data_IF_725237160227
#
_entry.id   IF_725237160227
#
_cell.length_a   1.000
_cell.length_b   1.000
_cell.length_c   1.000
_cell.angle_alpha   90.00
_cell.angle_beta   90.00
_cell.angle_gamma   90.00
#
_symmetry.space_group_name_H-M   'P 1'
#
loop_
_entity.id
_entity.type
_entity.pdbx_description
1 polymer ?
#
# COMPACT_ATOMS: atom_id res chain seq x y z
N UNK A 1 -15.40 -69.96 8.67
CA UNK A 1 -15.03 -69.37 8.10
C UNK A 1 -14.86 -68.18 7.67
N UNK A 2 -16.08 -67.27 8.77
CA UNK A 2 -16.66 -66.26 7.82
C UNK A 2 -16.02 -64.81 8.87
N UNK A 3 -14.87 -64.70 9.70
CA UNK A 3 -14.89 -63.89 10.60
C UNK A 3 -13.23 -62.68 9.50
N UNK A 4 -12.80 -63.57 8.67
CA UNK A 4 -11.76 -63.01 7.33
C UNK A 4 -12.31 -62.11 6.80
N UNK A 5 -12.86 -61.59 6.38
CA UNK A 5 -14.16 -61.03 5.19
C UNK A 5 -14.35 -59.45 5.92
N UNK A 6 -15.08 -59.33 7.60
CA UNK A 6 -15.29 -58.59 8.48
C UNK A 6 -14.10 -57.43 8.26
N UNK A 7 -13.10 -57.94 8.98
CA UNK A 7 -11.94 -57.24 9.03
C UNK A 7 -11.31 -56.58 7.90
N UNK A 8 -11.30 -57.06 6.87
CA UNK A 8 -11.02 -56.32 5.26
C UNK A 8 -12.12 -55.68 4.80
N UNK A 9 -13.06 -55.60 5.31
CA UNK A 9 -13.81 -54.53 4.99
C UNK A 9 -14.17 -53.22 5.61
N UNK A 10 -13.67 -53.40 7.05
CA UNK A 10 -13.38 -52.06 7.63
C UNK A 10 -11.97 -51.81 7.43
N UNK A 11 -11.00 -52.09 7.04
CA UNK A 11 -9.54 -51.66 6.89
C UNK A 11 -10.28 -50.99 5.32
N UNK A 12 -10.34 -51.19 4.78
CA UNK A 12 -10.86 -50.12 2.96
C UNK A 12 -11.84 -49.85 3.59
N UNK A 13 -12.60 -49.25 4.67
CA UNK A 13 -13.85 -47.98 4.62
C UNK A 13 -13.39 -47.17 5.30
N UNK A 14 -11.98 -47.52 6.37
CA UNK A 14 -11.03 -46.92 6.97
C UNK A 14 -9.91 -45.45 6.08
N UNK A 15 -9.27 -46.56 5.45
CA UNK A 15 -8.79 -46.15 3.51
C UNK A 15 -9.16 -45.36 3.42
N UNK A 16 -10.58 -45.54 2.69
CA UNK A 16 -11.55 -44.47 1.51
C UNK A 16 -11.65 -43.22 2.56
N UNK A 17 -12.17 -43.36 4.03
CA UNK A 17 -11.77 -42.54 4.97
C UNK A 17 -11.17 -41.22 4.56
N UNK A 18 -10.06 -41.46 4.60
CA UNK A 18 -8.50 -40.86 4.13
C UNK A 18 -9.19 -39.77 3.04
N UNK A 19 -9.54 -40.43 1.81
CA UNK A 19 -9.12 -39.83 0.85
C UNK A 19 -10.52 -38.61 0.40
N UNK A 20 -11.25 -38.78 1.25
CA UNK A 20 -12.52 -38.11 1.28
C UNK A 20 -12.45 -36.55 1.65
N UNK A 21 -11.05 -36.27 2.68
CA UNK A 21 -10.96 -35.66 3.39
C UNK A 21 -9.87 -33.89 2.01
N UNK A 22 -10.14 -34.40 1.50
CA UNK A 22 -8.97 -33.76 0.08
C UNK A 22 -9.55 -32.39 -0.53
N UNK A 23 -11.10 -32.48 -0.51
CA UNK A 23 -11.50 -31.13 -0.67
C UNK A 23 -11.58 -29.53 -0.69
N UNK A 24 -10.36 -29.35 0.74
CA UNK A 24 -9.79 -28.15 0.66
C UNK A 24 -8.72 -27.67 0.41
N UNK A 25 -8.99 -26.73 -0.69
CA UNK A 25 -7.66 -26.22 -0.90
C UNK A 25 -6.80 -25.64 -0.23
N UNK A 26 -6.76 -25.27 1.09
CA UNK A 26 -5.94 -25.82 1.96
C UNK A 26 -5.27 -24.88 1.31
N UNK A 27 -3.39 -24.84 1.67
CA UNK A 27 -2.24 -24.01 1.72
C UNK A 27 -1.92 -23.02 0.11
N UNK A 28 -3.23 -23.61 -0.60
CA UNK A 28 -3.10 -23.42 -2.29
C UNK A 28 -4.73 -22.87 -2.47
N UNK A 29 -5.33 -22.46 -1.89
CA UNK A 29 -6.43 -21.76 -2.40
C UNK A 29 -6.15 -20.91 -2.64
N UNK A 30 -7.21 -20.67 -4.05
CA UNK A 30 -6.59 -19.61 -5.19
C UNK A 30 -7.25 -18.05 -4.64
N UNK A 31 -8.20 -18.02 -3.04
CA UNK A 31 -8.53 -17.07 -3.00
C UNK A 31 -7.42 -16.31 -1.79
N UNK A 32 -6.20 -17.04 -1.43
CA UNK A 32 -5.44 -16.83 -1.35
C UNK A 32 -3.86 -15.96 -1.90
N UNK A 33 -4.62 -16.57 -3.57
CA UNK A 33 -3.22 -16.45 -4.32
C UNK A 33 -3.63 -14.64 -4.49
N UNK A 34 -5.30 -14.44 -4.81
CA UNK A 34 -5.74 -12.86 -5.24
C UNK A 34 -5.01 -12.12 -4.13
N UNK A 35 -3.92 -11.07 -4.92
CA UNK A 35 -2.85 -10.10 -3.54
C UNK A 35 -3.78 -8.89 -3.95
N UNK A 36 -4.45 -8.48 -4.80
CA UNK A 36 -4.70 -7.07 -5.39
C UNK A 36 -6.62 -7.02 -6.34
N UNK A 37 -7.31 -6.68 -5.34
CA UNK A 37 -8.86 -6.09 -5.52
C UNK A 37 -8.64 -4.64 -5.98
N UNK A 38 -7.81 -3.76 -5.20
CA UNK A 38 -7.90 -2.76 -5.69
C UNK A 38 -7.02 -1.73 -6.85
N UNK A 39 -8.00 -0.81 -7.14
CA UNK A 39 -7.13 -0.37 -8.46
C UNK A 39 -5.45 0.25 -7.94
N UNK A 40 -4.72 0.10 -6.63
CA UNK A 40 -3.51 0.73 -6.07
C UNK A 40 -2.86 -0.56 -6.16
N UNK A 41 -1.04 -0.34 -6.43
CA UNK A 41 -0.31 -1.26 -6.41
C UNK A 41 0.44 -1.73 -5.18
N UNK A 42 0.85 -3.02 -4.65
CA UNK A 42 0.94 -3.18 -3.63
C UNK A 42 2.39 -3.92 -3.58
N UNK A 43 3.31 -3.81 -2.88
CA UNK A 43 4.58 -4.27 -2.95
C UNK A 43 5.24 -4.83 -1.32
N UNK A 44 6.02 -5.78 -1.48
CA UNK A 44 6.98 -5.77 -0.41
C UNK A 44 8.57 -5.44 -0.76
N UNK A 45 8.82 -4.89 0.63
CA UNK A 45 10.51 -4.67 0.71
C UNK A 45 10.83 -5.56 2.31
N UNK A 46 11.33 -6.48 2.02
CA UNK A 46 11.26 -7.04 3.57
C UNK A 46 9.95 -7.42 4.38
N UNK A 47 10.39 -6.11 5.65
CA UNK A 47 9.91 -6.04 6.46
C UNK A 47 8.81 -4.83 6.22
N UNK A 48 9.06 -3.99 5.33
CA UNK A 48 8.52 -3.45 4.58
C UNK A 48 7.42 -3.59 3.65
N UNK A 49 6.02 -3.34 4.00
CA UNK A 49 4.64 -3.45 2.93
C UNK A 49 3.92 -2.07 2.61
N UNK A 50 4.03 -2.14 1.04
CA UNK A 50 3.56 -1.03 0.44
C UNK A 50 2.05 -1.29 0.22
N UNK A 51 1.21 -0.49 0.58
CA UNK A 51 -0.27 -1.02 0.10
C UNK A 51 -1.08 0.14 -0.27
N UNK A 52 -1.96 0.05 -1.26
CA UNK A 52 -2.75 0.37 -2.01
C UNK A 52 -2.31 1.95 -2.71
N UNK A 53 -1.02 1.97 -3.68
CA UNK A 53 -0.26 2.56 -3.93
C UNK A 53 -1.09 3.19 -5.12
N UNK A 54 -1.59 4.35 -5.21
CA UNK A 54 -1.80 5.04 -6.21
C UNK A 54 -1.60 6.56 -6.31
N UNK A 55 -1.71 7.23 -7.58
CA UNK A 55 -1.39 8.82 -8.05
C UNK A 55 -2.40 9.29 -7.97
N UNK A 56 -3.07 10.28 -7.55
CA UNK A 56 -4.48 11.04 -7.71
C UNK A 56 -3.95 12.32 -8.73
N UNK A 57 -4.25 12.31 -10.05
CA UNK A 57 -4.32 13.26 -10.97
C UNK A 57 -5.10 14.37 -10.33
N UNK A 58 -4.45 15.86 -10.31
CA UNK A 58 -5.19 16.98 -10.03
C UNK A 58 -4.96 17.94 -11.17
N UNK A 59 -5.98 18.55 -10.95
CA UNK A 59 -6.73 19.44 -11.86
C UNK A 59 -5.50 20.95 -12.24
N UNK A 60 -4.80 20.95 -11.43
CA UNK A 60 -3.48 22.01 -11.49
C UNK A 60 -1.91 21.02 -12.39
N UNK A 61 -2.56 19.67 -12.83
CA UNK A 61 -1.19 18.84 -13.55
C UNK A 61 0.25 18.53 -12.45
N UNK A 62 -0.37 18.93 -11.39
CA UNK A 62 0.13 17.48 -10.03
C UNK A 62 -0.45 16.54 -9.91
N UNK A 63 0.27 15.80 -9.34
CA UNK A 63 -0.39 14.26 -8.73
C UNK A 63 0.37 13.93 -7.18
N UNK A 64 -1.09 13.43 -6.35
CA UNK A 64 -0.96 12.96 -5.13
C UNK A 64 -0.61 11.65 -4.62
N UNK A 65 0.25 10.94 -3.82
CA UNK A 65 0.49 9.75 -3.74
C UNK A 65 -0.84 9.89 -2.75
N UNK A 66 -1.79 8.60 -3.30
CA UNK A 66 -2.20 7.78 -1.95
C UNK A 66 -1.50 6.10 -1.78
N UNK A 67 -1.55 5.85 -0.32
CA UNK A 67 -1.06 4.72 -0.14
C UNK A 67 -0.80 4.74 1.36
N UNK A 68 -0.62 3.41 1.76
CA UNK A 68 -0.06 2.78 3.50
C UNK A 68 1.07 1.92 3.08
N UNK A 69 1.83 2.82 4.34
CA UNK A 69 3.05 1.66 4.36
C UNK A 69 3.64 1.53 5.36
N UNK A 70 3.51 0.05 6.48
CA UNK A 70 3.56 -0.56 6.99
C UNK A 70 4.53 -1.33 7.25
N UNK A 71 5.05 -0.88 8.42
CA UNK A 71 6.57 -1.68 9.20
C UNK A 71 6.07 -3.23 10.00
N UNK A 72 6.73 -3.92 9.57
CA UNK A 72 6.24 -5.37 10.45
C UNK A 72 8.06 -5.45 11.63
N UNK A 73 8.48 -4.79 11.02
CA UNK A 73 10.30 -5.05 11.90
C UNK A 73 9.79 -4.41 13.13
N UNK A 74 11.14 -4.56 14.17
CA UNK A 74 11.37 -4.11 15.70
C UNK A 74 12.05 -2.53 15.00
N UNK A 75 12.56 -2.57 14.29
CA UNK A 75 13.37 -1.03 14.06
C UNK A 75 12.51 -0.24 12.86
N UNK A 76 12.42 0.90 13.98
CA UNK A 76 11.69 2.16 12.69
C UNK A 76 12.47 2.30 11.94
N UNK A 77 11.38 2.83 10.69
CA UNK A 77 11.79 3.22 9.38
C UNK A 77 11.72 4.94 8.87
N UNK A 78 12.19 5.30 8.43
CA UNK A 78 11.58 6.51 7.58
C UNK A 78 11.41 6.62 6.18
N UNK A 79 10.94 7.42 5.73
CA UNK A 79 10.83 7.45 4.03
C UNK A 79 11.50 8.79 3.89
N UNK A 80 12.87 8.59 3.22
CA UNK A 80 14.12 9.34 2.72
C UNK A 80 13.43 10.48 1.43
N UNK A 81 13.14 10.07 0.32
CA UNK A 81 12.45 10.26 -0.57
C UNK A 81 11.39 9.60 -1.33
N UNK A 82 10.61 10.23 -2.59
CA UNK A 82 9.32 9.74 -3.11
C UNK A 82 9.85 10.45 -4.05
N UNK A 83 9.62 9.78 -5.23
CA UNK A 83 9.75 10.22 -6.80
C UNK A 83 8.48 9.93 -7.59
N UNK A 84 8.18 10.55 -8.11
CA UNK A 84 6.81 9.85 -9.19
C UNK A 84 7.14 10.34 -10.53
N UNK A 85 7.08 9.54 -11.26
CA UNK A 85 7.02 9.73 -12.69
C UNK A 85 8.49 10.26 -13.01
N UNK A 86 9.87 10.66 -12.49
CA UNK A 86 11.02 10.87 -12.39
C UNK A 86 10.65 12.58 -11.77
N UNK A 87 9.96 12.65 -11.23
CA UNK A 87 9.61 14.38 -10.48
C UNK A 87 9.80 13.59 -9.04
N UNK A 88 10.80 14.55 -8.53
CA UNK A 88 10.43 14.30 -6.63
C UNK A 88 9.84 14.88 -6.45
N UNK A 89 8.67 14.40 -5.37
CA UNK A 89 7.62 14.30 -4.75
C UNK A 89 7.92 15.65 -3.32
N UNK A 90 7.07 16.42 -3.35
CA UNK A 90 7.15 16.81 -1.43
C UNK A 90 6.63 15.89 -0.83
N UNK A 91 7.04 15.60 0.33
CA UNK A 91 6.50 15.25 1.61
C UNK A 91 6.13 16.08 2.83
N UNK A 92 5.08 16.04 2.99
CA UNK A 92 4.39 16.94 4.35
C UNK A 92 3.79 15.63 5.54
N UNK A 93 4.04 16.65 6.83
CA UNK A 93 3.49 15.59 7.99
C UNK A 93 4.25 14.47 8.52
N UNK A 94 4.15 13.17 8.51
CA UNK A 94 4.96 12.31 9.25
C UNK A 94 6.03 11.45 7.98
N UNK A 95 6.78 11.20 8.53
CA UNK A 95 7.88 10.32 7.53
C UNK A 95 8.60 9.47 8.20
N UNK A 96 7.94 8.76 9.40
CA UNK A 96 8.39 7.86 9.96
C UNK A 96 7.45 7.00 10.17
N UNK A 97 7.80 5.38 10.23
CA UNK A 97 7.16 4.48 9.94
C UNK A 97 7.59 3.43 11.41
N UNK A 98 6.76 3.30 12.34
CA UNK A 98 7.01 2.61 13.90
C UNK A 98 6.06 1.37 13.32
N UNK A 99 6.79 0.22 14.04
CA UNK A 99 6.12 -0.89 14.31
C UNK A 99 4.59 -0.90 14.26
N UNK A 100 3.59 -1.76 13.88
CA UNK A 100 2.38 -1.69 13.80
C UNK A 100 1.77 -0.02 14.02
N UNK A 101 2.73 0.99 13.07
CA UNK A 101 1.75 2.35 13.41
C UNK A 101 2.14 2.75 11.33
N UNK A 102 0.80 2.41 10.65
CA UNK A 102 1.06 2.70 9.41
C UNK A 102 1.26 4.23 9.29
N UNK A 103 1.85 4.71 8.24
CA UNK A 103 2.46 5.90 7.75
C UNK A 103 1.32 5.97 6.63
N UNK A 104 0.11 6.55 6.49
CA UNK A 104 -0.86 6.85 5.85
C UNK A 104 -0.84 7.80 4.88
N UNK A 105 -0.97 7.56 3.72
CA UNK A 105 -0.80 9.25 2.61
C UNK A 105 -2.09 9.29 2.24
N UNK A 106 -2.42 10.72 2.43
CA UNK A 106 -3.85 11.02 2.08
C UNK A 106 -5.37 10.44 2.58
N UNK A 107 -6.33 10.87 2.30
CA UNK A 107 -7.39 10.22 2.92
C UNK A 107 -8.13 11.14 4.15
N UNK A 108 -9.04 10.37 5.10
CA UNK A 108 -9.26 11.00 6.19
C UNK A 108 -8.40 10.31 7.40
N UNK A 109 -8.17 9.62 7.29
CA UNK A 109 -6.90 8.96 7.92
C UNK A 109 -5.36 9.35 8.00
N UNK A 110 -5.17 10.46 6.97
CA UNK A 110 -3.97 10.11 6.86
C UNK A 110 -3.11 11.03 8.12
N UNK A 111 -1.94 10.28 7.72
CA UNK A 111 -1.07 11.24 8.82
C UNK A 111 0.48 11.52 8.16
N UNK A 112 0.04 11.59 6.90
CA UNK A 112 1.20 12.19 6.03
C UNK A 112 0.48 12.47 4.32
N UNK A 113 1.35 13.19 4.10
CA UNK A 113 1.04 13.83 2.41
C UNK A 113 2.19 13.56 1.36
N UNK A 114 1.89 13.16 0.57
CA UNK A 114 3.05 12.92 -0.70
C UNK A 114 2.49 13.25 -2.17
N UNK A 115 3.32 14.43 -2.38
CA UNK A 115 2.82 14.53 -4.52
C UNK A 115 3.93 14.95 -5.06
N UNK A 116 3.90 14.83 -6.43
CA UNK A 116 4.93 15.76 -7.14
C UNK A 116 3.74 16.86 -7.61
N UNK A 117 4.90 17.73 -7.89
CA UNK A 117 4.24 19.18 -8.15
C UNK A 117 4.08 19.03 -9.99
N UNK A 118 4.93 18.48 -10.65
CA UNK A 118 4.48 17.86 -12.09
C UNK A 118 4.17 16.26 -12.12
N UNK A 119 3.21 16.27 -12.65
CA UNK A 119 2.86 14.65 -12.88
C UNK A 119 3.23 14.08 -14.50
N UNK A 120 3.33 14.76 -15.26
CA UNK A 120 3.74 14.63 -16.71
C UNK A 120 2.72 13.19 -17.36
N UNK A 121 1.74 13.47 -16.59
CA UNK A 121 0.91 11.84 -17.10
C UNK A 121 0.14 11.82 -17.32
N UNK A 122 -1.14 10.79 -17.71
CA UNK A 122 -2.59 10.91 -18.10
C UNK A 122 -3.06 10.35 -17.40
N UNK A 123 -4.73 10.57 -17.06
CA UNK A 123 -5.35 9.65 -15.77
C UNK A 123 -6.03 8.44 -16.92
N UNK A 124 -5.58 6.98 -15.87
CA UNK A 124 -5.66 5.93 -16.77
C UNK A 124 -4.59 5.07 -17.26
N UNK A 125 -3.14 5.79 -17.09
CA UNK A 125 -1.81 5.50 -17.31
C UNK A 125 -1.09 5.54 -16.06
N UNK A 126 -0.25 4.35 -16.42
CA UNK A 126 0.74 3.69 -14.96
C UNK A 126 1.71 4.58 -14.46
N UNK A 127 2.49 4.88 -14.12
CA UNK A 127 3.46 5.70 -14.45
C UNK A 127 4.24 5.17 -12.56
N UNK A 128 5.82 5.60 -13.07
CA UNK A 128 6.67 4.56 -12.05
C UNK A 128 6.84 5.55 -10.99
N UNK A 129 7.15 4.77 -9.73
CA UNK A 129 7.36 5.70 -8.23
C UNK A 129 8.25 4.96 -7.83
N UNK A 130 9.35 5.47 -7.32
CA UNK A 130 10.41 5.21 -6.54
C UNK A 130 10.54 5.88 -4.90
N UNK A 131 10.76 4.73 -4.21
CA UNK A 131 10.42 5.22 -3.15
C UNK A 131 12.10 4.96 -1.86
N UNK A 132 12.28 5.39 -1.86
CA UNK A 132 13.72 5.22 -0.78
C UNK A 132 13.17 5.33 0.77
N UNK A 133 13.74 4.76 1.75
CA UNK A 133 13.86 4.44 2.62
C UNK A 133 15.11 4.36 3.52
N UNK A 134 15.36 4.68 5.19
CA UNK A 134 16.49 4.44 5.65
C UNK A 134 17.12 2.97 5.25
N UNK A 135 16.79 2.29 5.94
CA UNK A 135 17.82 0.84 5.97
C UNK A 135 16.98 0.31 5.33
N UNK A 136 15.45 -0.08 4.79
CA UNK A 136 15.15 -0.78 4.01
C UNK A 136 15.82 -0.59 2.50
N UNK A 137 16.02 -0.01 2.21
CA UNK A 137 16.71 0.64 0.76
C UNK A 137 15.63 1.05 -0.05
N UNK A 138 15.55 1.34 -1.37
CA UNK A 138 14.67 1.63 -2.39
C UNK A 138 13.59 0.02 -3.08
N UNK A 139 12.54 0.79 -3.39
CA UNK A 139 11.58 0.24 -3.67
C UNK A 139 10.74 0.69 -5.24
N UNK A 140 10.92 0.05 -6.18
CA UNK A 140 10.47 0.98 -7.68
C UNK A 140 9.15 -0.32 -7.74
N UNK A 141 7.90 1.04 -8.16
CA UNK A 141 6.78 0.29 -8.30
C UNK A 141 5.96 0.98 -9.47
N UNK A 142 4.92 0.81 -9.85
CA UNK A 142 4.39 0.99 -11.19
C UNK A 142 3.00 1.14 -10.77
N UNK A 143 2.47 2.60 -10.66
CA UNK A 143 1.21 2.81 -10.10
C UNK A 143 0.34 3.20 -11.18
N UNK A 144 -0.99 3.45 -11.04
CA UNK A 144 -2.09 3.93 -11.60
C UNK A 144 -2.31 5.35 -11.51
N UNK A 145 -2.72 6.38 -12.20
CA UNK A 145 -3.16 7.35 -12.35
C UNK A 145 -4.40 7.38 -12.23
N UNK A 146 -5.76 7.81 -11.39
CA UNK A 146 -6.51 7.83 -11.08
C UNK A 146 -6.98 9.82 -11.26
N UNK A 147 -8.30 9.31 -11.25
CA UNK A 147 -9.20 10.75 -11.16
C UNK A 147 -9.57 11.12 -10.32
N UNK A 148 -9.31 12.92 -9.73
CA UNK A 148 -9.97 13.03 -8.53
C UNK A 148 -11.25 13.06 -8.30
N UNK A 149 -12.16 12.41 -8.25
CA UNK A 149 -13.23 11.76 -8.32
C UNK A 149 -13.60 10.48 -7.65
N UNK A 150 -14.86 10.11 -7.25
CA UNK A 150 -15.53 9.29 -5.75
C UNK A 150 -14.92 9.33 -5.07
N UNK A 151 -14.43 8.24 -4.57
CA UNK A 151 -13.72 8.29 -3.37
C UNK A 151 -12.37 9.09 -3.11
N UNK A 152 -11.83 9.31 -4.33
CA UNK A 152 -10.75 10.37 -4.10
C UNK A 152 -11.14 11.87 -4.72
N UNK A 153 -12.44 12.24 -4.69
CA UNK A 153 -12.68 13.49 -4.71
C UNK A 153 -12.13 14.95 -3.52
N UNK A 154 -11.74 14.32 -2.26
CA UNK A 154 -10.85 14.84 -1.50
C UNK A 154 -9.68 14.73 -1.28
N UNK A 155 -9.41 14.30 -2.33
CA UNK A 155 -7.76 14.33 -2.25
C UNK A 155 -7.09 15.28 -2.27
N UNK A 156 -6.04 15.98 -1.80
CA UNK A 156 -5.22 17.27 -2.59
C UNK A 156 -3.97 17.40 -1.95
N UNK A 157 -2.84 18.08 -2.27
CA UNK A 157 -1.50 18.12 -2.06
C UNK A 157 -1.27 19.35 -1.02
N UNK A 158 -0.72 18.97 0.38
CA UNK A 158 -1.05 19.52 1.14
C UNK A 158 0.28 19.97 1.14
N UNK A 159 0.49 21.69 0.60
CA UNK A 159 1.83 22.32 1.01
C UNK A 159 2.25 22.41 2.35
N UNK A 160 3.74 22.44 2.66
CA UNK A 160 4.43 22.52 3.41
C UNK A 160 4.12 24.03 3.91
N UNK A 161 3.05 24.13 5.28
CA UNK A 161 2.89 25.20 5.64
C UNK A 161 4.13 26.09 5.96
N UNK A 162 5.08 26.78 5.28
CA UNK A 162 6.26 27.39 5.42
C UNK A 162 5.82 28.61 6.36
N UNK A 163 5.79 28.33 8.15
CA UNK A 163 5.44 28.87 9.16
C UNK A 163 7.13 30.04 9.38
N UNK A 164 7.37 30.47 8.03
CA UNK A 164 8.68 31.29 8.22
C UNK A 164 9.10 32.15 9.44
N UNK A 165 9.81 31.42 10.42
CA UNK A 165 9.92 32.26 11.85
C UNK A 165 9.18 31.59 13.21
N UNK A 166 9.98 31.23 14.15
CA UNK A 166 9.35 30.86 14.84
C UNK A 166 9.01 31.85 16.36
N UNK A 167 9.09 33.26 15.72
CA UNK A 167 8.73 34.28 16.61
C UNK A 167 7.39 35.31 16.35
N UNK A 168 6.68 34.79 15.67
CA UNK A 168 5.28 35.70 15.49
C UNK A 168 4.02 34.81 15.36
N UNK A 169 3.05 34.96 16.20
CA UNK A 169 2.08 34.23 15.64
C UNK A 169 1.22 35.22 15.22
N UNK A 170 0.87 35.28 13.90
CA UNK A 170 -0.35 35.64 13.11
C UNK A 170 -0.36 35.31 11.66
N UNK A 171 -0.78 33.72 11.80
CA UNK A 171 -1.41 33.34 10.29
C UNK A 171 -2.52 34.32 9.53
N UNK A 172 -2.35 35.39 8.79
CA UNK A 172 -3.60 35.96 7.38
C UNK A 172 -3.67 35.49 6.77
N UNK A 173 -4.64 35.10 5.86
CA UNK A 173 -4.76 34.81 4.44
C UNK A 173 -4.54 35.64 3.94
N UNK A 174 -3.66 35.93 2.66
CA UNK A 174 -3.38 36.83 1.56
C UNK A 174 -4.76 35.98 0.56
N UNK A 175 -4.74 37.24 -0.50
CA UNK A 175 -6.38 37.27 -0.60
C UNK A 175 -6.64 36.44 -1.78
#
# INVERSE_FOLDING_TARGET
>A
MKKSTLLTSLLISVIASLFLTSCGAGFDAPTRKIKQVTDGVEADLGLMKIRHLLIVAQPDGSGVLVGTFVNNGDQAESVKSISINGSPALISGSNIVLKNSPLIFAGESANANAGALVLNSTIGKRVPVSITFSSAGTINLTALVREKTGEFKDVALQTPVLCTDPKTPACTPAP
#
